data_IF_520352687139
#
_entry.id   IF_520352687139
#
_cell.length_a   1.000
_cell.length_b   1.000
_cell.length_c   1.000
_cell.angle_alpha   90.00
_cell.angle_beta   90.00
_cell.angle_gamma   90.00
#
_symmetry.space_group_name_H-M   'P 1'
#
loop_
_entity.id
_entity.type
_entity.pdbx_description
1 polymer ?
#
# COMPACT_ATOMS: atom_id res chain seq x y z
N UNK A 1 -18.62 6.25 -0.81
CA UNK A 1 -17.82 7.12 -1.48
C UNK A 1 -16.40 6.44 -1.76
N UNK A 2 -16.08 6.45 -2.92
CA UNK A 2 -14.92 5.93 -3.53
C UNK A 2 -13.70 6.94 -2.89
N UNK A 3 -12.63 6.42 -2.52
CA UNK A 3 -11.36 7.08 -2.07
C UNK A 3 -10.13 6.61 -2.65
N UNK A 4 -9.64 7.61 -3.60
CA UNK A 4 -7.86 7.65 -4.25
C UNK A 4 -7.24 8.14 -3.75
N UNK A 5 -6.02 7.57 -4.05
CA UNK A 5 -4.50 8.27 -3.44
C UNK A 5 -3.99 8.25 -4.73
N UNK A 6 -3.17 9.50 -5.27
CA UNK A 6 -2.40 9.45 -6.50
C UNK A 6 -0.73 9.81 -5.54
N UNK A 7 -0.05 9.43 -6.55
CA UNK A 7 1.49 9.04 -6.45
C UNK A 7 2.29 9.81 -7.44
N UNK A 8 2.69 11.07 -7.53
CA UNK A 8 3.92 11.68 -8.32
C UNK A 8 5.18 10.83 -8.46
N UNK A 9 5.71 10.07 -9.19
CA UNK A 9 6.73 9.58 -9.59
C UNK A 9 7.73 10.96 -9.24
N UNK A 10 7.50 12.16 -10.36
CA UNK A 10 8.41 13.29 -10.76
C UNK A 10 8.93 13.81 -9.26
N UNK A 11 7.76 14.03 -8.23
CA UNK A 11 7.91 14.40 -7.06
C UNK A 11 8.70 13.75 -5.79
N UNK A 12 9.01 11.91 -6.17
CA UNK A 12 9.14 11.49 -5.05
C UNK A 12 10.68 10.75 -5.20
N UNK A 13 11.09 11.43 -4.21
CA UNK A 13 12.83 11.82 -4.21
C UNK A 13 13.45 9.94 -3.40
N UNK A 14 12.50 8.99 -2.99
CA UNK A 14 12.51 7.84 -2.75
C UNK A 14 13.11 7.71 -1.35
N UNK A 15 12.56 8.76 -0.52
CA UNK A 15 13.07 8.60 0.77
C UNK A 15 12.29 8.05 2.03
N UNK A 16 11.81 7.24 1.26
CA UNK A 16 10.72 5.96 2.24
C UNK A 16 10.54 6.28 3.40
N UNK A 17 10.26 7.80 3.92
CA UNK A 17 9.34 7.86 4.90
C UNK A 17 7.75 7.55 4.94
N UNK A 18 7.16 7.43 3.88
CA UNK A 18 5.79 7.03 3.77
C UNK A 18 5.93 5.49 3.87
N UNK A 19 6.59 4.79 3.87
CA UNK A 19 6.77 3.31 3.60
C UNK A 19 6.57 3.12 5.66
N UNK A 20 7.67 4.30 6.32
CA UNK A 20 7.60 4.04 8.02
C UNK A 20 6.84 4.78 8.14
N UNK A 21 5.78 5.32 8.13
CA UNK A 21 4.43 6.26 8.61
C UNK A 21 3.21 5.21 8.77
N UNK A 22 3.28 4.27 7.28
CA UNK A 22 2.57 3.66 7.47
C UNK A 22 2.99 2.14 7.92
N UNK A 23 4.19 1.31 8.44
CA UNK A 23 3.90 0.85 8.97
C UNK A 23 3.94 0.64 10.15
N UNK A 24 4.13 2.44 10.73
CA UNK A 24 3.81 2.68 12.35
C UNK A 24 2.45 2.57 12.87
N UNK A 25 1.54 3.02 11.58
CA UNK A 25 0.54 2.91 12.01
C UNK A 25 -0.67 1.66 11.64
N UNK A 26 -0.27 0.71 10.84
CA UNK A 26 -0.80 -0.06 10.93
C UNK A 26 0.06 -1.50 11.39
N UNK A 27 1.58 -1.91 12.25
CA UNK A 27 1.75 -2.24 12.72
C UNK A 27 1.01 -2.92 14.13
N UNK A 28 1.18 -4.31 14.62
CA UNK A 28 0.69 -4.89 15.63
C UNK A 28 2.13 -4.41 16.53
N UNK A 29 3.29 -4.94 15.72
CA UNK A 29 4.60 -4.71 17.12
C UNK A 29 5.77 -3.81 16.44
N UNK A 30 6.56 -3.45 17.30
CA UNK A 30 7.85 -2.78 16.65
C UNK A 30 8.44 -3.59 16.22
N UNK A 31 8.20 -4.72 16.13
CA UNK A 31 9.21 -5.54 15.34
C UNK A 31 9.20 -6.17 14.13
N UNK A 32 7.40 -6.13 13.40
CA UNK A 32 7.32 -6.40 12.33
C UNK A 32 6.92 -4.80 11.66
N UNK A 33 8.07 -4.32 10.84
CA UNK A 33 7.97 -3.67 9.52
C UNK A 33 7.65 -3.97 8.52
N UNK A 34 6.27 -4.17 8.27
CA UNK A 34 5.47 -4.35 7.35
C UNK A 34 4.58 -3.42 6.30
N UNK A 35 4.88 -2.74 6.00
CA UNK A 35 3.99 -1.19 5.41
C UNK A 35 2.90 -2.06 4.18
N UNK A 36 2.39 -1.31 4.18
CA UNK A 36 0.86 -1.38 2.67
C UNK A 36 1.65 -1.04 1.77
N UNK A 37 2.50 -0.20 1.67
CA UNK A 37 3.17 0.88 0.23
C UNK A 37 4.72 0.37 0.44
N UNK A 38 5.13 0.83 -1.09
CA UNK A 38 6.90 0.14 -0.64
C UNK A 38 7.21 1.42 -1.94
N UNK A 39 8.10 2.19 -1.97
CA UNK A 39 9.11 2.59 -2.42
C UNK A 39 9.74 1.64 -3.53
N UNK A 40 9.37 1.70 -5.31
CA UNK A 40 10.23 1.51 -5.64
C UNK A 40 11.53 2.14 -6.02
N UNK A 41 12.36 2.12 -6.03
CA UNK A 41 13.95 3.43 -6.74
C UNK A 41 14.59 2.06 -8.00
N UNK A 42 14.31 2.87 -9.27
CA UNK A 42 14.77 2.10 -10.34
C UNK A 42 16.06 3.34 -10.56
N UNK A 43 16.50 3.01 -11.87
CA UNK A 43 17.90 3.83 -11.99
C UNK A 43 18.07 5.55 -12.44
N UNK A 44 16.63 5.92 -13.00
CA UNK A 44 16.58 7.24 -13.58
C UNK A 44 14.79 7.66 -12.12
N UNK A 45 14.20 7.25 -12.11
CA UNK A 45 13.02 7.24 -10.98
C UNK A 45 12.97 6.44 -9.58
N UNK A 46 12.02 7.58 -9.21
CA UNK A 46 11.23 6.44 -7.55
C UNK A 46 9.70 6.69 -7.58
N UNK A 47 9.16 5.76 -7.30
CA UNK A 47 7.82 5.73 -7.00
C UNK A 47 7.37 4.84 -5.82
N UNK A 48 6.00 5.39 -4.84
CA UNK A 48 5.59 4.77 -3.83
C UNK A 48 4.43 3.87 -4.49
N UNK A 49 4.60 2.52 -4.89
CA UNK A 49 3.80 1.53 -5.16
C UNK A 49 2.93 1.04 -3.82
N UNK A 50 1.19 0.56 -4.67
CA UNK A 50 0.49 0.08 -3.60
C UNK A 50 -0.60 -0.66 -4.05
N UNK A 51 -1.14 -1.89 -3.09
CA UNK A 51 -2.44 -2.05 -4.16
C UNK A 51 -3.26 -1.00 -4.26
N UNK A 52 -4.09 -0.81 -5.73
CA UNK A 52 -4.64 -0.02 -6.42
C UNK A 52 -5.94 -0.23 -5.76
N UNK A 53 -6.56 -1.31 -5.10
CA UNK A 53 -8.14 -1.72 -4.48
C UNK A 53 -8.50 -1.37 -5.25
N UNK A 54 -8.43 -2.11 -7.23
CA UNK A 54 -9.09 -1.87 -7.90
C UNK A 54 -10.86 -2.28 -7.99
N UNK A 55 -12.06 -1.89 -8.08
CA UNK A 55 -13.18 -1.72 -8.18
C UNK A 55 -13.48 -3.29 -8.72
N UNK A 56 -13.21 -3.41 -9.61
CA UNK A 56 -13.33 -5.08 -10.57
C UNK A 56 -11.91 -6.08 -9.90
N UNK A 57 -11.62 -6.52 -8.94
CA UNK A 57 -10.62 -7.06 -8.36
C UNK A 57 -11.10 -8.69 -8.93
N UNK A 58 -9.52 -9.06 -9.94
CA UNK A 58 -10.43 -10.63 -9.82
C UNK A 58 -10.74 -11.30 -8.82
N UNK A 59 -11.47 -12.00 -8.65
CA UNK A 59 -11.62 -13.24 -7.62
C UNK A 59 -10.42 -14.29 -7.48
N UNK A 60 -9.57 -14.02 -6.35
CA UNK A 60 -8.63 -14.35 -6.11
C UNK A 60 -8.76 -16.11 -6.00
N UNK A 61 -8.65 -17.04 -7.08
CA UNK A 61 -9.49 -18.58 -7.46
C UNK A 61 -8.26 -19.37 -6.83
N UNK A 62 -8.91 -19.86 -5.51
CA UNK A 62 -8.39 -21.16 -4.46
C UNK A 62 -6.46 -21.24 -3.84
N UNK A 63 -6.48 -19.76 -3.43
CA UNK A 63 -5.33 -20.51 -2.82
C UNK A 63 -5.44 -20.14 -0.71
N UNK A 64 -5.43 -21.38 -0.24
CA UNK A 64 -5.65 -21.47 1.29
C UNK A 64 -4.31 -20.19 1.88
N UNK A 65 -4.23 -19.08 2.56
CA UNK A 65 -3.61 -18.15 2.81
C UNK A 65 -3.64 -16.84 2.70
N UNK A 66 -4.80 -15.90 2.77
CA UNK A 66 -4.25 -14.18 2.80
C UNK A 66 -5.11 -13.60 1.54
N UNK A 67 -6.05 -12.92 2.37
CA UNK A 67 -6.75 -11.46 2.08
C UNK A 67 -7.84 -11.54 1.06
N UNK A 68 -8.54 -11.08 1.88
CA UNK A 68 -9.75 -10.35 1.15
C UNK A 68 -10.77 -9.92 2.76
N UNK A 69 -10.60 -8.95 2.87
CA UNK A 69 -11.78 -7.83 3.31
C UNK A 69 -12.08 -6.55 3.29
N UNK A 70 -13.03 -6.44 2.64
CA UNK A 70 -13.71 -5.29 2.18
C UNK A 70 -14.42 -5.02 3.69
N UNK A 71 -13.97 -3.90 4.83
CA UNK A 71 -14.69 -3.64 5.90
C UNK A 71 -15.01 -2.37 5.66
N UNK A 72 -16.22 -2.18 5.78
CA UNK A 72 -17.21 -0.85 6.01
C UNK A 72 -16.77 0.19 6.47
N UNK A 73 -16.86 1.42 5.59
CA UNK A 73 -17.23 2.63 6.04
C UNK A 73 -18.37 3.27 7.19
N UNK A 74 -18.06 4.12 7.99
CA UNK A 74 -18.10 4.02 9.09
C UNK A 74 -18.20 6.08 9.77
N UNK A 75 -19.00 6.95 9.29
CA UNK A 75 -18.82 8.01 9.67
C UNK A 75 -18.47 9.52 8.48
#
# INVERSE_FOLDING_TARGET
MTRFIIASAEACIGCRTCEVACALEHSASAAMFQPRLKVQRLDSLSVPVMCHQCEKRPLRGGLPGGGAEHGRGSG
#
